data_IF_360263393590
#
_entry.id   IF_360263393590
#
_cell.length_a   1.000
_cell.length_b   1.000
_cell.length_c   1.000
_cell.angle_alpha   90.00
_cell.angle_beta   90.00
_cell.angle_gamma   90.00
#
_symmetry.space_group_name_H-M   'P 1'
#
loop_
_entity.id
_entity.type
_entity.pdbx_description
1 polymer ?
#
# COMPACT_ATOMS: atom_id res chain seq x y z
N UNK A 1 13.46 -13.61 -4.96
CA UNK A 1 12.34 -12.33 -4.54
C UNK A 1 12.03 -12.84 -3.68
N UNK A 2 12.59 -11.69 -2.94
CA UNK A 2 11.53 -11.28 -1.43
C UNK A 2 10.40 -11.10 -1.23
N UNK A 3 9.75 -11.52 0.02
CA UNK A 3 7.91 -10.89 -0.15
C UNK A 3 7.81 -10.71 1.33
N UNK A 4 6.93 -9.66 1.72
CA UNK A 4 6.59 -9.58 2.95
C UNK A 4 4.30 -9.48 2.94
N UNK A 5 3.82 -9.79 3.78
CA UNK A 5 2.17 -9.65 3.88
C UNK A 5 1.68 -8.30 4.42
N UNK A 6 0.57 -7.98 3.54
CA UNK A 6 -0.23 -7.22 3.79
C UNK A 6 -1.16 -7.69 4.38
N UNK A 7 -1.98 -6.99 5.05
CA UNK A 7 -3.30 -7.89 5.45
C UNK A 7 -4.29 -7.02 4.87
N UNK A 8 -5.03 -7.10 3.97
CA UNK A 8 -6.18 -6.55 3.27
C UNK A 8 -7.51 -6.68 3.99
N UNK A 9 -6.91 -6.05 5.39
CA UNK A 9 -8.71 -5.66 6.18
C UNK A 9 -9.63 -4.87 5.65
N UNK A 10 -10.19 -4.38 4.79
CA UNK A 10 -10.98 -3.90 4.28
C UNK A 10 -12.30 -4.34 3.62
N UNK A 11 -13.52 -3.90 4.51
CA UNK A 11 -14.94 -4.77 3.62
C UNK A 11 -15.25 -4.66 2.55
N UNK A 12 -15.72 -5.59 2.21
CA UNK A 12 -16.47 -5.74 1.11
C UNK A 12 -17.74 -5.69 0.42
N UNK A 13 -18.69 -4.71 0.06
CA UNK A 13 -19.89 -4.40 -0.33
C UNK A 13 -20.17 -5.70 -1.74
N UNK A 14 -21.42 -6.40 -1.60
CA UNK A 14 -22.37 -7.15 -2.77
C UNK A 14 -22.14 -6.49 -3.88
N UNK A 15 -22.50 -5.54 -3.96
CA UNK A 15 -22.34 -4.82 -5.65
C UNK A 15 -20.55 -4.71 -5.37
N UNK A 16 -19.95 -4.42 -4.32
CA UNK A 16 -18.42 -4.29 -5.14
C UNK A 16 -17.76 -5.59 -5.21
N UNK A 17 -18.26 -6.59 -4.99
CA UNK A 17 -18.10 -8.06 -5.44
C UNK A 17 -18.07 -8.29 -6.54
N UNK A 18 -19.08 -8.37 -6.77
CA UNK A 18 -19.65 -8.61 -8.23
C UNK A 18 -20.90 -7.43 -8.46
N UNK A 19 -20.92 -6.47 -9.57
CA UNK A 19 -21.96 -5.45 -9.83
C UNK A 19 -22.93 -5.91 -10.75
N UNK A 20 -22.54 -7.36 -11.83
CA UNK A 20 -23.39 -7.99 -11.92
C UNK A 20 -24.48 -8.90 -11.76
N UNK A 21 -24.13 -9.42 -10.83
CA UNK A 21 -24.92 -10.41 -9.92
C UNK A 21 -25.94 -9.74 -8.83
N UNK A 22 -25.60 -8.35 -8.29
CA UNK A 22 -25.77 -7.86 -7.11
C UNK A 22 -25.92 -6.34 -7.06
N UNK A 23 -26.00 -5.66 -8.75
CA UNK A 23 -26.13 -4.18 -8.93
C UNK A 23 -26.30 -3.46 -7.97
N UNK A 24 -27.21 -2.93 -7.43
CA UNK A 24 -27.11 -1.91 -6.38
C UNK A 24 -27.32 -2.25 -4.78
N UNK A 25 -27.15 -4.05 -4.48
CA UNK A 25 -26.87 -3.91 -3.06
C UNK A 25 -25.55 -3.84 -2.71
N UNK A 26 -25.37 -2.67 -2.10
CA UNK A 26 -24.00 -1.76 -1.36
C UNK A 26 -23.76 -2.73 0.19
N UNK A 27 -25.56 -3.81 0.03
CA UNK A 27 -25.39 -4.32 1.99
C UNK A 27 -23.81 -5.10 1.61
N UNK A 28 -23.79 -5.23 3.47
CA UNK A 28 -22.26 -5.75 3.53
C UNK A 28 -22.03 -7.24 3.32
N UNK A 29 -20.97 -7.82 2.23
CA UNK A 29 -20.90 -9.50 1.92
C UNK A 29 -19.96 -9.56 2.83
N UNK A 30 -18.78 -8.90 3.26
CA UNK A 30 -17.65 -9.45 3.64
C UNK A 30 -17.18 -8.17 4.84
N UNK A 31 -17.12 -8.35 6.51
CA UNK A 31 -16.39 -7.57 7.26
C UNK A 31 -15.33 -7.56 7.22
N UNK A 32 -14.32 -6.38 7.14
CA UNK A 32 -12.61 -7.02 7.30
C UNK A 32 -12.32 -6.73 8.59
N UNK A 33 -12.72 -6.38 9.44
CA UNK A 33 -12.66 -6.15 11.08
C UNK A 33 -12.80 -7.37 11.48
N UNK A 34 -12.10 -8.25 12.63
CA UNK A 34 -12.69 -9.27 13.31
C UNK A 34 -12.41 -9.50 14.77
N UNK A 35 -11.69 -10.06 15.31
CA UNK A 35 -11.49 -10.04 16.66
C UNK A 35 -10.33 -10.46 17.60
N UNK A 36 -10.12 -10.36 18.80
CA UNK A 36 -8.91 -11.23 19.18
C UNK A 36 -8.87 -12.61 19.02
N UNK A 37 -9.89 -13.20 19.23
CA UNK A 37 -9.60 -14.95 18.81
C UNK A 37 -8.91 -15.10 17.96
N UNK A 38 -9.98 -14.44 16.88
CA UNK A 38 -9.25 -14.92 15.56
C UNK A 38 -7.85 -14.06 14.99
N UNK A 39 -8.14 -13.05 15.23
CA UNK A 39 -6.46 -12.06 15.49
C UNK A 39 -5.30 -12.88 15.75
N UNK A 40 -5.24 -13.50 17.08
CA UNK A 40 -4.66 -14.47 17.71
C UNK A 40 -3.81 -15.76 16.67
N UNK A 41 -4.91 -16.31 15.76
CA UNK A 41 -4.77 -16.99 14.85
C UNK A 41 -4.17 -16.50 13.88
N UNK A 42 -4.24 -15.69 13.19
CA UNK A 42 -3.91 -15.05 12.09
C UNK A 42 -2.51 -14.75 12.61
N UNK A 43 -1.99 -14.04 13.83
CA UNK A 43 -0.65 -13.73 14.48
C UNK A 43 0.33 -14.88 14.05
N UNK A 44 -0.25 -16.37 15.00
CA UNK A 44 0.30 -17.55 14.97
C UNK A 44 0.54 -18.17 13.59
N UNK A 45 -0.19 -18.25 12.95
CA UNK A 45 -0.42 -18.72 11.28
C UNK A 45 0.33 -17.45 10.62
N UNK A 46 0.81 -16.36 10.50
CA UNK A 46 2.12 -15.61 9.98
C UNK A 46 3.22 -16.08 10.68
N UNK A 47 3.49 -15.95 11.71
CA UNK A 47 4.96 -16.59 12.50
C UNK A 47 5.48 -17.43 11.55
N UNK A 48 4.58 -18.86 11.71
CA UNK A 48 4.24 -19.95 12.06
C UNK A 48 5.28 -20.26 10.18
N UNK A 49 4.47 -20.05 9.40
CA UNK A 49 4.33 -20.01 7.95
C UNK A 49 5.38 -19.12 7.19
N UNK A 50 5.23 -17.99 7.05
CA UNK A 50 5.82 -16.95 6.91
C UNK A 50 6.84 -16.26 7.29
N UNK A 51 7.05 -15.40 8.38
CA UNK A 51 8.39 -15.16 9.05
C UNK A 51 9.20 -15.74 9.40
N UNK A 52 9.33 -17.31 9.22
CA UNK A 52 10.12 -18.46 8.94
C UNK A 52 10.78 -18.54 7.66
N UNK A 53 10.57 -17.79 6.68
CA UNK A 53 10.55 -18.25 5.34
C UNK A 53 12.03 -17.36 5.00
N UNK A 54 13.19 -17.93 4.72
CA UNK A 54 14.27 -17.10 4.38
C UNK A 54 14.46 -15.67 3.82
N UNK A 55 13.40 -16.00 2.71
CA UNK A 55 13.33 -14.82 1.74
C UNK A 55 11.68 -13.88 2.41
N UNK A 56 11.50 -14.35 3.37
CA UNK A 56 10.52 -12.77 3.78
C UNK A 56 11.48 -11.30 4.34
N UNK A 57 10.87 -10.53 3.67
CA UNK A 57 11.47 -9.24 3.95
C UNK A 57 11.28 -8.78 5.28
N UNK A 58 12.88 -8.07 5.49
CA UNK A 58 12.61 -7.37 6.76
C UNK A 58 13.74 -5.61 6.51
N UNK A 59 12.83 -4.97 7.76
CA UNK A 59 13.71 -3.82 7.68
C UNK A 59 14.53 -3.98 9.40
N UNK A 60 15.71 -3.31 9.53
CA UNK A 60 16.48 -3.78 10.47
C UNK A 60 16.46 -4.94 11.67
N UNK A 61 16.36 -6.26 10.54
CA UNK A 61 16.19 -7.62 10.98
C UNK A 61 14.59 -7.80 11.49
N UNK A 62 14.04 -6.89 11.60
CA UNK A 62 12.20 -6.97 11.69
C UNK A 62 11.46 -8.08 10.59
N UNK A 63 10.61 -8.52 10.63
CA UNK A 63 9.37 -8.93 9.82
C UNK A 63 8.85 -8.00 9.70
N UNK A 64 8.64 -6.97 8.55
CA UNK A 64 7.49 -6.04 8.20
C UNK A 64 6.06 -6.96 8.24
N UNK A 65 5.24 -6.47 8.88
CA UNK A 65 3.80 -6.88 8.55
C UNK A 65 2.88 -5.44 7.82
N UNK A 66 2.40 -5.53 6.84
CA UNK A 66 1.37 -3.75 6.45
C UNK A 66 0.10 -4.34 6.91
N UNK A 67 -0.72 -3.70 7.19
CA UNK A 67 -1.71 -3.32 7.11
C UNK A 67 -3.00 -2.23 6.14
N UNK A 68 -3.97 -2.65 5.66
CA UNK A 68 -4.45 -1.77 4.77
C UNK A 68 -5.42 -0.47 5.02
N UNK A 69 -6.32 -1.03 6.37
CA UNK A 69 -7.07 -0.23 6.80
C UNK A 69 -7.13 0.21 8.74
N UNK A 70 -6.60 1.42 8.87
CA UNK A 70 -6.52 1.34 9.84
C UNK A 70 -7.56 1.66 11.03
N UNK A 71 -8.73 2.19 10.12
CA UNK A 71 -10.01 2.07 11.23
C UNK A 71 -11.06 0.45 10.91
N UNK A 72 -10.56 -0.30 10.26
CA UNK A 72 -11.08 -1.64 10.63
C UNK A 72 -9.97 -2.26 11.48
N UNK A 73 -8.48 -1.79 11.16
CA UNK A 73 -7.87 -2.27 12.53
C UNK A 73 -8.23 -1.86 13.83
N UNK A 74 -8.50 -0.74 14.01
CA UNK A 74 -9.12 -0.08 15.32
C UNK A 74 -10.34 -1.45 15.78
N UNK A 75 -11.53 -1.16 14.84
CA UNK A 75 -12.97 -1.46 14.99
C UNK A 75 -12.63 -3.54 15.28
N UNK A 76 -11.49 -4.03 14.71
CA UNK A 76 -11.29 -5.03 15.27
C UNK A 76 -10.62 -5.77 16.98
N UNK A 77 -10.64 -4.78 17.40
CA UNK A 77 -10.21 -4.66 19.24
C UNK A 77 -11.11 -3.72 19.90
N UNK A 78 -11.83 -2.76 19.23
CA UNK A 78 -13.32 -2.17 19.90
C UNK A 78 -12.68 -0.43 20.42
N UNK A 79 -10.84 -0.37 20.46
CA UNK A 79 -10.89 1.16 21.03
C UNK A 79 -9.31 1.40 20.32
N UNK A 80 -8.53 2.35 20.06
CA UNK A 80 -7.28 2.42 20.03
C UNK A 80 -6.30 2.18 21.07
N UNK A 81 -6.79 2.15 21.93
CA UNK A 81 -5.86 1.20 23.17
C UNK A 81 -5.84 -0.33 23.18
N UNK A 82 -7.11 -0.78 22.83
CA UNK A 82 -7.00 -2.42 22.38
C UNK A 82 -5.81 -2.85 21.19
N UNK A 83 -6.51 -1.48 20.52
CA UNK A 83 -5.72 -2.19 18.89
C UNK A 83 -4.03 -1.88 19.59
N UNK A 84 -3.70 -0.85 20.19
CA UNK A 84 -2.13 -0.24 20.70
C UNK A 84 -2.07 -2.20 21.39
N UNK A 85 -2.69 -2.52 22.47
CA UNK A 85 -2.49 -3.75 22.86
C UNK A 85 -2.57 -5.45 21.58
N UNK A 86 -3.32 -5.15 20.66
CA UNK A 86 -3.03 -6.03 19.94
C UNK A 86 -1.91 -6.05 19.20
N UNK A 87 -1.27 -4.88 18.87
CA UNK A 87 -0.03 -5.15 17.89
C UNK A 87 1.35 -5.06 18.78
N UNK A 88 0.98 -4.52 20.51
CA UNK A 88 2.18 -5.12 21.29
C UNK A 88 2.27 -6.66 21.71
N UNK A 89 0.92 -7.34 21.34
CA UNK A 89 0.77 -9.05 21.75
C UNK A 89 1.14 -9.35 20.56
N UNK A 90 1.39 -9.05 19.10
CA UNK A 90 1.96 -9.33 17.99
C UNK A 90 3.71 -9.52 18.04
N UNK A 91 4.28 -7.91 18.71
CA UNK A 91 5.55 -7.93 18.87
C UNK A 91 6.04 -8.73 19.23
N UNK A 92 5.07 -9.10 20.61
CA UNK A 92 6.04 -9.71 21.90
C UNK A 92 5.77 -11.63 21.15
N UNK A 93 4.99 -11.96 20.33
CA UNK A 93 5.19 -13.40 20.04
C UNK A 93 6.15 -13.44 19.28
N UNK A 94 6.06 -12.20 18.12
CA UNK A 94 7.17 -12.53 16.98
C UNK A 94 8.94 -12.39 17.76
N UNK A 95 8.88 -12.05 19.06
CA UNK A 95 9.89 -11.84 19.87
C UNK A 95 10.55 -13.25 20.10
N UNK A 96 9.23 -13.51 21.32
CA UNK A 96 9.19 -15.57 20.99
C UNK A 96 9.57 -16.20 20.49
N UNK A 97 8.88 -16.00 18.92
CA UNK A 97 9.17 -16.73 18.15
C UNK A 97 10.91 -16.54 17.48
N UNK A 98 11.89 -15.70 17.97
CA UNK A 98 13.30 -15.48 17.42
C UNK A 98 13.89 -14.46 16.77
N UNK A 99 12.84 -13.09 16.65
CA UNK A 99 12.64 -12.27 15.63
C UNK A 99 13.14 -10.93 16.76
N UNK A 100 13.85 -10.11 16.32
CA UNK A 100 14.06 -8.06 16.91
C UNK A 100 12.78 -8.31 17.38
N UNK A 101 12.11 -8.18 16.81
CA UNK A 101 10.91 -7.59 16.94
C UNK A 101 10.03 -7.37 15.67
N UNK A 102 8.84 -6.63 15.54
CA UNK A 102 7.67 -6.89 14.38
C UNK A 102 8.04 -4.85 13.57
N UNK A 103 8.12 -4.72 12.69
CA UNK A 103 7.43 -3.78 11.89
C UNK A 103 6.75 -3.36 11.60
N UNK A 104 5.56 -2.87 11.79
CA UNK A 104 4.17 -2.68 11.64
C UNK A 104 4.40 -1.55 10.53
N UNK A 105 3.48 -2.16 9.24
CA UNK A 105 3.63 -0.41 8.27
C UNK A 105 1.64 -0.53 8.03
N UNK A 106 1.64 0.68 8.14
CA UNK A 106 0.53 0.97 7.96
C UNK A 106 -0.04 1.90 6.30
N UNK A 107 -0.85 1.25 5.82
CA UNK A 107 -1.61 1.90 4.49
C UNK A 107 -2.20 3.06 4.63
N UNK A 108 -1.99 4.57 4.74
CA UNK A 108 -2.66 5.43 4.62
C UNK A 108 -2.25 6.74 3.45
N UNK A 109 -3.16 7.25 3.00
CA UNK A 109 -3.37 8.13 2.18
C UNK A 109 -4.09 9.51 2.36
N UNK A 110 -4.55 10.60 1.42
CA UNK A 110 -5.45 11.50 1.55
C UNK A 110 -5.11 12.16 1.63
N UNK A 111 -5.85 13.46 2.91
CA UNK A 111 -5.24 14.48 3.03
C UNK A 111 -5.16 14.63 4.78
N UNK A 112 -3.96 14.84 5.21
CA UNK A 112 -3.41 15.15 6.53
C UNK A 112 -4.68 15.60 7.46
N UNK A 113 -4.65 14.91 8.89
CA UNK A 113 -5.60 15.16 10.16
C UNK A 113 -4.50 15.14 11.36
N UNK A 114 -5.10 16.16 11.87
CA UNK A 114 -4.02 15.77 13.14
C UNK A 114 -5.07 14.89 14.49
N UNK A 115 -5.95 14.21 13.89
CA UNK A 115 -6.30 13.42 15.16
C UNK A 115 -5.91 11.80 14.51
N UNK A 116 -5.96 11.84 12.74
CA UNK A 116 -5.26 10.58 12.67
C UNK A 116 -3.39 10.32 12.91
N UNK A 117 -3.38 11.65 12.92
CA UNK A 117 -1.10 11.51 13.20
C UNK A 117 -1.54 11.14 14.57
N UNK A 118 -2.18 11.30 15.94
CA UNK A 118 -2.24 10.80 17.09
C UNK A 118 -2.86 9.77 17.17
N UNK A 119 -3.46 9.17 16.16
CA UNK A 119 -3.64 7.80 16.38
C UNK A 119 -2.52 6.97 15.81
N UNK A 120 -1.40 7.45 14.39
CA UNK A 120 -0.78 6.23 13.82
C UNK A 120 0.55 6.79 15.72
N UNK A 121 0.94 7.68 15.93
CA UNK A 121 1.34 7.62 17.03
C UNK A 121 1.27 6.64 18.50
N UNK A 122 -0.45 6.66 18.82
CA UNK A 122 -0.44 5.95 19.90
C UNK A 122 -0.20 4.08 19.72
N UNK A 123 -0.46 4.36 18.49
CA UNK A 123 -0.88 2.33 17.79
C UNK A 123 1.13 2.19 17.46
N UNK A 124 2.03 3.41 17.56
CA UNK A 124 3.35 2.79 17.74
C UNK A 124 3.69 2.50 16.58
N UNK A 125 3.31 2.97 15.10
CA UNK A 125 3.62 2.29 13.73
C UNK A 125 5.21 2.41 13.40
N UNK A 126 5.41 1.33 12.68
CA UNK A 126 6.65 1.73 12.25
C UNK A 126 7.36 2.51 10.81
N UNK A 127 5.95 2.27 10.05
CA UNK A 127 6.44 3.21 8.72
C UNK A 127 4.81 3.72 8.14
N UNK A 128 4.78 4.19 7.15
CA UNK A 128 3.54 4.06 6.33
C UNK A 128 4.02 4.15 4.84
N UNK A 129 2.94 3.66 3.76
CA UNK A 129 2.88 3.66 2.61
C UNK A 129 1.39 4.03 2.17
N UNK A 130 1.68 3.90 1.07
CA UNK A 130 -0.02 4.11 -0.27
C UNK A 130 -0.04 2.50 -0.57
N UNK A 131 -1.52 2.92 -0.58
CA UNK A 131 -1.46 1.28 -1.53
C UNK A 131 -1.78 1.37 -2.87
N UNK A 132 -2.23 2.98 -3.67
CA UNK A 132 -1.94 4.13 -4.73
C UNK A 132 -2.12 5.13 -4.12
N UNK A 133 -1.84 5.94 -5.31
CA UNK A 133 -2.03 7.44 -5.11
C UNK A 133 -3.37 8.24 -4.89
N UNK A 134 -4.15 7.35 -4.27
CA UNK A 134 -5.35 7.71 -3.57
C UNK A 134 -6.26 8.88 -4.66
N UNK A 135 -7.91 8.96 -4.11
CA UNK A 135 -8.26 10.22 -4.52
C UNK A 135 -7.70 11.35 -4.25
N UNK A 136 -8.55 12.88 -4.94
CA UNK A 136 -9.29 12.30 -6.08
C UNK A 136 -8.95 11.27 -7.48
N UNK A 137 -9.15 10.86 -8.57
CA UNK A 137 -8.57 10.34 -9.53
C UNK A 137 -8.91 11.24 -10.69
N UNK A 138 -8.37 12.34 -10.83
CA UNK A 138 -7.94 13.55 -12.46
C UNK A 138 -8.03 12.17 -13.45
N UNK A 139 -8.35 13.04 -14.40
CA UNK A 139 -8.26 12.21 -15.86
C UNK A 139 -7.12 11.66 -16.27
N UNK A 140 -6.12 13.17 -16.08
CA UNK A 140 -4.56 12.93 -16.40
C UNK A 140 -3.88 12.27 -15.40
N UNK A 141 -3.32 11.18 -15.67
CA UNK A 141 -2.01 10.85 -14.82
C UNK A 141 -0.86 11.42 -14.68
N UNK A 142 -0.24 12.69 -15.25
CA UNK A 142 0.62 13.81 -14.63
C UNK A 142 0.34 14.19 -13.57
N UNK A 143 -1.32 15.11 -13.55
CA UNK A 143 -1.91 15.54 -12.39
C UNK A 143 -1.90 14.72 -11.42
N UNK A 144 -2.41 13.58 -11.31
CA UNK A 144 -2.96 12.54 -10.67
C UNK A 144 -0.99 12.48 -9.41
N UNK A 145 -0.15 11.49 -10.33
CA UNK A 145 1.48 11.43 -9.61
C UNK A 145 1.81 12.92 -8.98
N UNK A 146 1.90 14.11 -9.78
CA UNK A 146 2.37 15.47 -9.26
C UNK A 146 1.72 15.73 -7.53
N UNK A 147 0.20 15.64 -7.99
CA UNK A 147 -0.93 15.68 -6.13
C UNK A 147 -0.19 14.37 -5.57
N UNK A 148 0.13 13.32 -5.94
CA UNK A 148 0.46 12.43 -5.15
C UNK A 148 2.11 12.67 -4.29
N UNK A 149 2.82 12.97 -5.21
CA UNK A 149 4.43 13.38 -4.26
C UNK A 149 4.06 14.96 -3.93
N UNK A 150 2.99 16.07 -4.15
CA UNK A 150 2.95 17.00 -2.86
C UNK A 150 2.11 16.45 -1.49
N UNK A 151 1.29 15.36 -1.83
CA UNK A 151 0.64 14.75 -0.64
C UNK A 151 2.18 13.92 -0.05
N UNK A 152 2.67 12.96 -0.35
CA UNK A 152 4.05 12.38 0.09
C UNK A 152 5.02 13.31 0.69
N UNK A 153 4.87 14.51 0.54
CA UNK A 153 5.93 15.68 0.79
C UNK A 153 5.87 16.03 2.15
N UNK A 154 4.04 16.36 2.00
CA UNK A 154 3.14 17.11 3.39
C UNK A 154 2.97 15.88 4.46
N UNK A 155 3.35 14.61 4.17
CA UNK A 155 3.15 13.57 5.18
C UNK A 155 4.38 13.44 5.32
N UNK A 156 5.03 13.23 4.76
CA UNK A 156 6.42 13.03 4.95
C UNK A 156 7.24 14.42 6.26
N UNK A 157 6.55 15.52 6.03
CA UNK A 157 7.05 16.32 6.83
C UNK A 157 6.42 16.05 8.46
N UNK A 158 4.93 15.54 8.45
CA UNK A 158 4.08 15.74 9.54
C UNK A 158 4.49 14.58 10.28
N UNK A 159 5.29 13.63 9.90
CA UNK A 159 5.50 11.91 10.73
C UNK A 159 7.11 12.27 11.20
N UNK A 160 7.02 11.44 12.42
CA UNK A 160 8.56 11.32 12.89
C UNK A 160 9.00 10.05 12.29
N UNK A 161 8.21 8.94 11.82
CA UNK A 161 8.37 7.70 10.91
C UNK A 161 8.58 7.84 9.73
N UNK A 162 9.18 6.80 8.89
CA UNK A 162 9.60 6.53 7.26
C UNK A 162 8.15 6.61 7.16
N UNK A 163 8.24 7.67 5.87
CA UNK A 163 7.10 7.40 4.85
C UNK A 163 7.62 7.23 3.42
N UNK A 164 7.08 5.87 2.69
CA UNK A 164 7.93 5.07 1.82
C UNK A 164 6.75 5.68 0.51
N UNK A 165 7.41 6.12 -0.69
CA UNK A 165 6.84 6.32 -1.88
C UNK A 165 5.99 5.24 -2.27
N UNK A 166 5.00 5.64 -2.97
CA UNK A 166 4.31 4.51 -4.09
C UNK A 166 4.30 5.37 -5.45
N UNK A 167 4.77 4.01 -6.54
CA UNK A 167 4.42 4.45 -8.09
C UNK A 167 3.22 3.93 -8.08
N UNK A 168 2.21 4.58 -8.83
CA UNK A 168 0.88 4.10 -9.32
C UNK A 168 1.46 3.80 -10.92
N UNK A 169 0.49 2.99 -11.49
CA UNK A 169 0.79 2.17 -13.03
C UNK A 169 -0.68 3.33 -13.77
N UNK A 170 -1.65 3.12 -12.93
CA UNK A 170 -2.99 3.98 -13.65
C UNK A 170 -4.13 3.37 -12.24
N UNK A 171 -5.07 3.71 -13.64
CA UNK A 171 -6.21 3.56 -12.28
C UNK A 171 -7.27 3.60 -13.37
N UNK A 172 -8.50 2.54 -13.93
CA UNK A 172 -9.63 1.92 -14.06
C UNK A 172 -10.12 0.95 -13.57
N UNK A 173 -11.40 1.34 -12.81
CA UNK A 173 -12.29 0.09 -12.39
C UNK A 173 -13.81 0.44 -13.15
N UNK A 174 -13.74 1.04 -14.08
CA UNK A 174 -14.94 0.63 -14.91
C UNK A 174 -15.45 -0.51 -15.08
N UNK A 175 -14.49 -1.65 -15.61
CA UNK A 175 -14.91 -2.85 -15.67
C UNK A 175 -15.41 -3.69 -14.38
N UNK A 176 -15.50 -2.77 -13.06
CA UNK A 176 -16.47 -3.72 -12.05
C UNK A 176 -17.23 -2.79 -11.96
N UNK A 177 -17.25 -1.30 -12.44
CA UNK A 177 -18.61 -0.39 -12.33
C UNK A 177 -19.10 0.37 -13.35
N UNK A 178 -19.98 -0.67 -14.29
CA UNK A 178 -21.27 -0.09 -14.79
C UNK A 178 -21.16 1.11 -15.57
N UNK A 179 -21.05 2.02 -14.15
CA UNK A 179 -21.49 3.41 -14.55
C UNK A 179 -20.99 4.61 -14.58
N UNK A 180 -19.58 3.94 -14.20
CA UNK A 180 -18.62 5.11 -14.13
C UNK A 180 -18.41 4.91 -15.76
N UNK A 181 -17.53 6.15 -15.82
CA UNK A 181 -17.73 6.74 -17.49
C UNK A 181 -16.08 7.44 -17.80
N UNK A 182 -15.67 7.49 -18.44
CA UNK A 182 -14.26 8.38 -18.36
C UNK A 182 -13.63 9.17 -18.00
N UNK A 183 -14.76 10.55 -17.48
CA UNK A 183 -14.26 10.95 -16.30
C UNK A 183 -14.06 10.81 -14.93
N UNK A 184 -14.51 9.43 -14.78
CA UNK A 184 -14.05 8.65 -13.20
C UNK A 184 -12.93 7.87 -13.31
N UNK A 185 -11.84 7.85 -14.61
CA UNK A 185 -10.24 7.28 -14.70
C UNK A 185 -9.22 8.12 -15.00
N UNK A 186 -8.36 7.80 -14.77
CA UNK A 186 -7.38 8.21 -15.08
C UNK A 186 -6.89 7.16 -16.80
N UNK A 187 -6.67 8.48 -17.53
CA UNK A 187 -6.98 7.94 -18.95
C UNK A 187 -5.92 8.72 -19.61
N UNK A 188 -5.88 10.16 -19.62
CA UNK A 188 -4.80 10.72 -20.40
C UNK A 188 -3.22 10.85 -19.75
N UNK A 189 -2.40 10.79 -20.92
CA UNK A 189 -1.07 10.72 -20.44
C UNK A 189 -0.34 9.26 -19.41
N UNK A 190 -1.41 8.13 -19.68
CA UNK A 190 -1.05 7.20 -18.88
C UNK A 190 0.18 6.27 -19.90
N UNK A 191 1.43 5.88 -19.76
CA UNK A 191 2.19 5.33 -20.24
C UNK A 191 3.31 5.12 -19.35
N UNK A 192 4.32 3.69 -20.20
CA UNK A 192 5.39 3.27 -19.58
C UNK A 192 6.34 4.72 -19.13
N UNK A 193 6.55 5.24 -19.77
CA UNK A 193 7.24 6.64 -20.14
C UNK A 193 7.42 7.76 -19.00
N UNK A 194 6.13 7.94 -18.57
CA UNK A 194 5.25 8.93 -17.79
C UNK A 194 5.24 7.83 -16.59
N UNK A 195 4.59 6.75 -16.55
CA UNK A 195 5.45 5.71 -15.02
C UNK A 195 7.03 5.98 -14.81
N UNK A 196 7.45 6.09 -15.68
CA UNK A 196 9.59 5.83 -15.37
C UNK A 196 9.53 7.17 -14.70
N UNK A 197 9.14 8.36 -15.33
CA UNK A 197 9.27 9.76 -14.34
C UNK A 197 8.78 9.08 -12.96
N UNK A 198 7.82 9.02 -12.85
CA UNK A 198 7.43 8.87 -11.15
C UNK A 198 8.62 7.86 -10.40
N UNK A 199 8.63 6.66 -10.94
CA UNK A 199 9.65 5.87 -10.71
C UNK A 199 10.82 6.68 -10.21
N UNK A 200 11.30 7.41 -11.01
CA UNK A 200 12.51 8.13 -10.94
C UNK A 200 12.66 9.13 -9.89
N UNK A 201 11.33 10.08 -9.51
CA UNK A 201 10.89 10.41 -8.01
C UNK A 201 10.91 9.90 -7.03
N UNK A 202 9.98 8.78 -6.97
CA UNK A 202 10.51 8.16 -5.91
C UNK A 202 11.49 7.16 -5.98
N UNK A 203 12.71 7.63 -6.42
CA UNK A 203 14.12 6.69 -6.31
C UNK A 203 14.59 8.04 -5.99
N UNK A 204 14.49 9.17 -6.25
CA UNK A 204 15.06 10.52 -6.08
C UNK A 204 14.56 10.61 -4.46
N UNK A 205 13.23 10.70 -3.97
CA UNK A 205 12.63 11.23 -2.59
C UNK A 205 13.58 9.73 -1.89
N UNK A 206 13.55 8.72 -2.52
CA UNK A 206 14.54 7.81 -1.08
C UNK A 206 16.15 8.37 -0.96
N UNK A 207 16.70 8.74 -1.97
CA UNK A 207 18.07 9.26 -2.26
C UNK A 207 18.33 10.52 -1.51
N UNK A 208 17.05 11.39 -0.83
CA UNK A 208 17.11 11.97 0.11
C UNK A 208 16.80 12.21 1.41
N UNK A 209 16.66 11.12 1.53
CA UNK A 209 16.31 10.45 2.83
C UNK A 209 17.33 9.02 3.25
N UNK A 210 18.37 9.63 3.07
CA UNK A 210 19.54 8.20 3.47
C UNK A 210 19.50 7.52 4.51
N UNK A 211 18.82 8.12 5.68
CA UNK A 211 19.00 7.44 7.03
C UNK A 211 17.60 6.31 6.83
N UNK A 212 16.88 6.45 6.12
CA UNK A 212 15.68 6.17 6.38
C UNK A 212 15.71 4.76 5.33
N UNK A 213 14.73 3.45 5.63
CA UNK A 213 15.36 2.38 4.68
C UNK A 213 14.62 2.47 3.49
N UNK A 214 15.15 1.89 2.57
CA UNK A 214 15.22 2.20 0.72
C UNK A 214 14.08 1.12 0.53
N UNK A 215 12.88 1.38 0.36
CA UNK A 215 11.47 0.95 -0.25
C UNK A 215 10.74 2.07 -0.67
N UNK A 216 10.31 1.33 -2.09
CA UNK A 216 9.21 2.17 -3.06
C UNK A 216 8.23 0.93 -3.41
N UNK A 217 6.92 1.46 -3.11
CA UNK A 217 5.79 0.73 -3.46
C UNK A 217 5.40 0.66 -5.19
N UNK A 218 4.98 -0.01 -5.18
CA UNK A 218 4.25 -0.19 -7.08
C UNK A 218 3.33 -0.40 -6.41
N UNK A 219 1.83 0.36 -7.44
CA UNK A 219 0.75 -0.70 -7.98
C UNK A 219 0.60 -0.69 -9.17
N UNK A 220 0.45 -1.56 -9.97
CA UNK A 220 0.69 -2.85 -9.09
C UNK A 220 1.20 -3.98 -9.46
N UNK A 221 1.16 -5.10 -9.35
CA UNK A 221 2.34 -6.35 -10.12
C UNK A 221 0.86 -6.70 -11.08
N UNK A 222 -0.62 -6.85 -10.77
CA UNK A 222 -1.52 -7.42 -11.46
C UNK A 222 -2.62 -7.03 -11.15
N UNK A 223 -3.18 -6.05 -10.75
CA UNK A 223 -4.37 -5.39 -10.87
C UNK A 223 -4.83 -4.77 -11.97
N UNK A 224 -5.14 -6.34 -12.59
CA UNK A 224 -6.09 -6.31 -13.79
C UNK A 224 -7.49 -4.82 -13.87
N UNK A 225 -8.43 -5.46 -12.87
CA UNK A 225 -9.23 -4.53 -12.72
C UNK A 225 -9.69 -3.17 -12.27
N UNK A 226 -8.41 -2.65 -11.72
CA UNK A 226 -8.27 -1.65 -11.81
C UNK A 226 -7.75 -0.64 -12.64
N UNK A 227 -6.59 -1.71 -13.80
CA UNK A 227 -6.23 -0.84 -14.79
C UNK A 227 -5.17 -1.00 -14.45
N UNK A 228 -4.42 -1.16 -13.49
CA UNK A 228 -2.95 -1.14 -12.69
C UNK A 228 -1.92 -2.20 -13.33
N UNK A 229 -0.97 -2.98 -13.61
CA UNK A 229 -0.17 -3.90 -14.10
C UNK A 229 1.11 -3.88 -14.52
N UNK A 230 1.90 -4.72 -14.03
CA UNK A 230 3.59 -4.23 -14.46
C UNK A 230 3.55 -5.97 -15.66
N UNK A 231 2.55 -6.66 -15.30
CA UNK A 231 2.59 -7.30 -16.18
C UNK A 231 2.31 -7.28 -17.49
N UNK A 232 3.26 -7.66 -18.62
CA UNK A 232 3.43 -7.33 -20.03
C UNK A 232 1.94 -7.66 -20.55
N UNK A 233 1.79 -6.71 -21.19
CA UNK A 233 0.29 -7.06 -22.62
C UNK A 233 0.22 -6.95 -23.79
N UNK A 234 -0.36 -6.66 -24.65
CA UNK A 234 -0.72 -6.53 -26.29
C UNK A 234 -0.34 -5.17 -26.43
N UNK A 235 -0.03 -4.12 -25.46
CA UNK A 235 -0.25 -3.07 -25.92
C UNK A 235 1.04 -2.13 -25.55
N UNK A 236 1.75 -2.66 -24.64
CA UNK A 236 3.03 -1.93 -24.40
C UNK A 236 3.81 -3.38 -24.19
N UNK A 237 3.41 -4.07 -24.12
CA UNK A 237 4.55 -5.46 -24.08
C UNK A 237 4.75 -5.60 -22.85
N UNK A 238 6.87 -5.36 -22.95
CA UNK A 238 7.37 -5.38 -21.46
C UNK A 238 7.66 -3.97 -21.30
N UNK A 239 6.99 -2.73 -21.44
CA UNK A 239 7.15 -1.09 -21.23
C UNK A 239 7.25 -1.32 -19.94
N UNK A 240 6.34 -1.44 -19.11
CA UNK A 240 6.43 -0.95 -17.43
C UNK A 240 7.39 -2.10 -16.75
N UNK A 241 8.02 -3.37 -17.13
CA UNK A 241 8.90 -3.94 -16.50
C UNK A 241 10.28 -3.57 -16.82
N UNK A 242 10.19 -2.69 -18.40
CA UNK A 242 11.59 -2.10 -18.83
C UNK A 242 11.75 -0.97 -17.90
N UNK A 243 10.55 0.10 -17.67
CA UNK A 243 10.97 1.09 -16.52
C UNK A 243 11.41 0.98 -15.42
N UNK A 244 10.99 -0.06 -14.74
CA UNK A 244 11.37 -0.38 -13.45
C UNK A 244 13.19 -0.67 -13.95
N UNK A 245 13.43 -1.78 -14.52
CA UNK A 245 15.04 -2.23 -15.13
C UNK A 245 15.59 -0.75 -14.71
N UNK A 246 15.28 -0.08 -16.03
CA UNK A 246 15.58 1.25 -16.87
C UNK A 246 16.01 2.30 -15.26
N UNK A 247 15.30 1.98 -14.58
CA UNK A 247 15.29 3.15 -13.15
C UNK A 247 16.43 2.46 -12.32
N UNK A 248 16.19 1.17 -11.97
CA UNK A 248 17.01 0.38 -10.78
C UNK A 248 18.14 0.00 -10.94
N UNK A 249 17.90 -0.71 -12.22
CA UNK A 249 19.09 -1.35 -12.65
C UNK A 249 19.88 -0.89 -13.42
N UNK A 250 19.77 -0.65 -14.52
CA UNK A 250 20.90 0.11 -15.45
C UNK A 250 20.93 1.60 -14.85
N UNK A 251 20.27 2.16 -14.56
CA UNK A 251 20.61 3.68 -13.86
C UNK A 251 20.90 4.88 -15.26
N UNK A 252 19.86 4.39 -16.13
CA UNK A 252 19.53 5.00 -17.51
C UNK A 252 19.50 6.66 -17.29
N UNK A 253 19.10 7.26 -16.17
CA UNK A 253 18.64 8.37 -15.84
C UNK A 253 19.37 9.14 -14.82
N UNK A 254 20.04 8.44 -14.39
CA UNK A 254 21.61 9.05 -13.13
C UNK A 254 21.92 10.10 -13.84
N UNK A 255 22.09 10.35 -15.16
CA UNK A 255 22.72 11.47 -15.32
C UNK A 255 22.05 12.81 -15.35
N UNK A 256 20.98 13.09 -15.34
CA UNK A 256 20.16 13.91 -15.28
C UNK A 256 19.46 14.38 -13.60
#
# INVERSE_FOLDING_TARGET
>A
MNFYIMWADHDVARNYWNVHRYKEDNSRLWNGAIDWPNFKIIVKRIIDQYFKRPNYYKINGEPVFSVFSTDNLIKTFGSLEETRKGLDYFREEVKKAGSPGLHVQLMTGGVLNADFLKQIEMLGINSLTLYNWGGPHPEDYIQWGKEAFERLEKWSEAVSIPYFPNASIGWDDTPRFPRKTQKDVVHFNQSPEAFTAFLQKAKEYCDRHPEQPKLITVYAWNEWVEGAYLLPDVKYGFGYLNAVKDVFVNGKYQAY
#
